data_IF_264353726220
#
_entry.id   IF_264353726220
#
_cell.length_a   1.000
_cell.length_b   1.000
_cell.length_c   1.000
_cell.angle_alpha   90.00
_cell.angle_beta   90.00
_cell.angle_gamma   90.00
#
_symmetry.space_group_name_H-M   'P 1'
#
loop_
_entity.id
_entity.type
_entity.pdbx_description
1 polymer ?
#
# COMPACT_ATOMS: atom_id res chain seq x y z
N UNK A 1 -3.68 4.59 -7.33
CA UNK A 1 -3.18 5.50 -8.08
C UNK A 1 -1.75 5.45 -8.61
N UNK A 2 -0.81 6.34 -7.47
CA UNK A 2 0.13 6.38 -7.58
C UNK A 2 1.36 5.54 -8.39
N UNK A 3 0.97 3.95 -7.81
CA UNK A 3 1.61 2.95 -8.29
C UNK A 3 0.93 3.03 -10.05
N UNK A 4 -0.27 3.28 -10.17
CA UNK A 4 -0.96 2.96 -11.45
C UNK A 4 -0.62 3.69 -12.42
N UNK A 5 -0.14 5.06 -11.83
CA UNK A 5 0.04 6.35 -12.77
C UNK A 5 1.37 5.93 -13.56
N UNK A 6 2.48 5.47 -12.54
CA UNK A 6 3.91 5.24 -12.69
C UNK A 6 4.00 4.05 -14.02
N UNK A 7 3.03 3.27 -13.76
CA UNK A 7 2.98 1.59 -14.43
C UNK A 7 2.03 1.65 -15.59
N UNK A 8 1.03 2.61 -15.61
CA UNK A 8 -0.01 2.44 -16.41
C UNK A 8 -0.82 1.19 -16.21
N UNK A 9 -1.06 0.54 -15.55
CA UNK A 9 -1.44 -0.46 -14.88
C UNK A 9 -2.18 -0.33 -13.38
N UNK A 10 -3.21 -1.43 -13.59
CA UNK A 10 -4.22 -1.62 -11.90
C UNK A 10 -3.35 -1.90 -11.30
N UNK A 11 -2.98 -1.38 -10.02
CA UNK A 11 -2.26 -2.52 -8.68
C UNK A 11 -2.42 -3.26 -8.16
N UNK A 12 -3.55 -3.51 -7.73
CA UNK A 12 -4.61 -4.32 -6.95
C UNK A 12 -5.68 -4.86 -8.46
N UNK A 13 -5.66 -5.19 -9.31
CA UNK A 13 -6.63 -5.46 -10.19
C UNK A 13 -7.87 -6.51 -9.33
N UNK A 14 -9.08 -6.37 -9.28
CA UNK A 14 -9.75 -7.53 -8.73
C UNK A 14 -11.24 -8.23 -9.15
N UNK A 15 -11.27 -9.38 -9.05
CA UNK A 15 -12.75 -10.01 -9.33
C UNK A 15 -13.61 -9.97 -8.23
N UNK A 16 -13.65 -10.21 -7.25
CA UNK A 16 -14.10 -10.07 -5.62
C UNK A 16 -13.48 -8.97 -4.44
N UNK A 17 -14.14 -9.22 -3.39
CA UNK A 17 -13.90 -8.78 -2.18
C UNK A 17 -12.54 -9.59 -1.43
N UNK A 18 -13.04 -11.11 -1.91
CA UNK A 18 -11.76 -12.06 -1.13
C UNK A 18 -10.54 -11.90 -1.94
N UNK A 19 -10.51 -11.93 -3.39
CA UNK A 19 -9.40 -11.73 -4.56
C UNK A 19 -8.92 -10.34 -4.07
N UNK A 20 -9.88 -9.07 -3.57
CA UNK A 20 -8.93 -8.08 -3.34
C UNK A 20 -8.35 -8.11 -2.12
N UNK A 21 -8.70 -8.63 -1.37
CA UNK A 21 -8.48 -9.02 -0.04
C UNK A 21 -7.03 -9.93 0.27
N UNK A 22 -6.88 -10.66 -0.71
CA UNK A 22 -5.75 -11.75 -0.94
C UNK A 22 -4.50 -11.07 -1.82
N UNK A 23 -4.73 -10.13 -2.41
CA UNK A 23 -3.97 -9.48 -3.05
C UNK A 23 -3.31 -8.14 -2.19
N UNK A 24 -3.89 -7.47 -1.23
CA UNK A 24 -3.69 -6.49 -0.24
C UNK A 24 -2.44 -7.31 0.64
N UNK A 25 -2.94 -8.17 1.07
CA UNK A 25 -2.18 -9.17 2.33
C UNK A 25 -0.85 -9.30 1.61
N UNK A 26 -1.13 -10.00 0.37
CA UNK A 26 0.15 -10.15 -0.69
C UNK A 26 0.69 -8.99 -1.36
N UNK A 27 0.54 -8.28 -1.22
CA UNK A 27 1.62 -7.02 -1.62
C UNK A 27 1.84 -5.95 -0.71
N UNK A 28 0.83 -5.73 0.50
CA UNK A 28 1.14 -4.96 1.50
C UNK A 28 1.60 -5.09 2.29
N UNK A 29 0.68 -6.54 3.32
CA UNK A 29 1.60 -7.00 4.35
C UNK A 29 -0.07 -7.64 4.70
N UNK A 30 0.59 -8.56 6.16
CA UNK A 30 -0.49 -9.27 6.84
C UNK A 30 -1.48 -8.26 7.84
N UNK A 31 -2.92 -8.39 7.61
CA UNK A 31 -4.19 -7.65 8.17
C UNK A 31 -3.05 -7.59 9.94
N UNK A 32 -3.85 -6.73 10.10
CA UNK A 32 -3.65 -5.87 11.78
C UNK A 32 -3.70 -7.21 12.48
N UNK A 33 -3.74 -7.31 14.19
CA UNK A 33 -4.71 -8.24 14.65
C UNK A 33 -6.31 -8.46 14.78
N UNK A 34 -6.47 -6.38 14.56
CA UNK A 34 -7.75 -6.13 14.47
C UNK A 34 -8.42 -6.00 13.48
N UNK A 35 -8.33 -5.93 12.26
CA UNK A 35 -8.71 -6.64 11.16
C UNK A 35 -8.66 -7.79 10.69
N UNK A 36 -7.92 -8.80 11.45
CA UNK A 36 -7.89 -10.58 11.74
C UNK A 36 -9.19 -10.43 12.29
N UNK A 37 -9.20 -10.18 13.50
CA UNK A 37 -10.63 -10.70 14.55
C UNK A 37 -11.85 -10.01 13.71
N UNK A 38 -11.81 -9.33 12.71
CA UNK A 38 -13.14 -8.72 12.24
C UNK A 38 -13.30 -9.48 10.62
N UNK A 39 -12.50 -9.98 10.06
CA UNK A 39 -12.25 -11.18 8.61
C UNK A 39 -12.64 -12.39 9.44
N UNK A 40 -12.39 -13.00 10.52
CA UNK A 40 -12.75 -14.08 11.24
C UNK A 40 -14.05 -14.10 11.55
N UNK A 41 -14.82 -12.93 11.71
CA UNK A 41 -15.98 -12.97 12.29
C UNK A 41 -17.06 -12.62 10.94
N UNK A 42 -16.35 -12.06 9.95
CA UNK A 42 -17.37 -12.54 8.42
C UNK A 42 -17.91 -13.39 8.31
N UNK A 43 -19.29 -13.77 8.36
CA UNK A 43 -19.90 -14.69 7.55
C UNK A 43 -19.43 -14.62 6.09
N UNK A 44 -19.47 -13.70 5.06
CA UNK A 44 -19.29 -13.81 4.03
C UNK A 44 -17.49 -14.57 3.59
N UNK A 45 -16.53 -14.22 4.46
CA UNK A 45 -15.20 -14.77 4.22
C UNK A 45 -14.78 -16.16 5.07
N UNK A 46 -15.96 -17.20 5.85
CA UNK A 46 -16.27 -18.10 6.58
C UNK A 46 -15.24 -19.40 5.91
N UNK A 47 -14.58 -19.77 6.53
CA UNK A 47 -13.88 -21.15 6.16
C UNK A 47 -12.25 -20.59 5.70
N UNK A 48 -12.61 -19.01 5.25
CA UNK A 48 -11.45 -18.92 3.92
C UNK A 48 -10.06 -18.66 5.21
N UNK A 49 -8.73 -19.00 4.65
CA UNK A 49 -7.62 -18.64 4.74
C UNK A 49 -6.61 -17.63 4.27
N UNK A 50 -6.44 -16.01 4.96
CA UNK A 50 -5.42 -15.53 4.52
C UNK A 50 -4.15 -15.88 4.14
N UNK A 51 -2.90 -16.06 2.95
CA UNK A 51 -1.72 -15.65 3.32
C UNK A 51 -0.71 -15.36 4.33
N UNK A 52 0.19 -15.98 5.07
CA UNK A 52 1.17 -15.29 5.70
C UNK A 52 2.37 -14.61 4.63
N UNK A 53 2.65 -13.16 4.59
CA UNK A 53 3.59 -13.51 3.86
C UNK A 53 4.74 -12.09 4.84
N UNK A 54 6.03 -12.47 4.38
CA UNK A 54 6.89 -11.35 5.16
C UNK A 54 7.25 -10.45 3.66
N UNK A 55 7.13 -8.80 4.48
CA UNK A 55 7.63 -8.22 3.38
C UNK A 55 9.52 -7.70 3.49
N UNK A 56 9.89 -7.44 2.93
CA UNK A 56 11.37 -6.34 3.22
C UNK A 56 10.90 -5.24 3.84
N UNK A 57 11.33 -4.57 5.26
CA UNK A 57 11.18 -3.47 5.52
C UNK A 57 11.41 -2.49 4.62
N UNK A 58 12.64 -2.67 3.63
CA UNK A 58 12.87 -1.37 2.94
C UNK A 58 11.98 -1.43 1.47
N UNK A 59 11.17 -0.17 1.42
CA UNK A 59 10.31 0.17 0.53
C UNK A 59 11.20 0.01 -1.32
N UNK A 60 12.15 0.45 -1.54
CA UNK A 60 12.81 -0.15 -2.30
C UNK A 60 12.92 -1.19 -2.73
N UNK A 61 12.93 -2.20 -1.83
CA UNK A 61 13.19 -3.75 -1.99
C UNK A 61 11.60 -4.12 -2.35
N UNK A 62 11.15 -4.06 -2.09
CA UNK A 62 9.55 -4.03 -2.20
C UNK A 62 8.80 -3.62 -2.79
N UNK A 63 8.91 -2.84 -3.65
CA UNK A 63 9.00 -2.13 -4.86
C UNK A 63 10.05 -1.95 -5.96
N UNK A 64 10.58 -2.88 -6.06
CA UNK A 64 12.24 -2.66 -7.16
C UNK A 64 11.89 -2.19 -8.29
N UNK A 65 10.13 -2.09 -9.31
CA UNK A 65 9.92 -1.68 -10.45
C UNK A 65 9.73 0.21 -10.16
N UNK A 66 9.73 0.58 -8.82
CA UNK A 66 9.77 2.32 -8.64
C UNK A 66 11.11 2.93 -8.64
N UNK A 67 11.07 3.90 -8.76
CA UNK A 67 12.18 5.02 -8.51
C UNK A 67 12.00 5.32 -7.11
N UNK A 68 13.21 5.25 -6.47
CA UNK A 68 13.60 5.32 -5.01
C UNK A 68 12.50 6.31 -4.18
N UNK A 69 12.04 7.60 -4.85
CA UNK A 69 11.64 8.39 -4.08
C UNK A 69 9.80 7.80 -4.21
N UNK A 70 9.19 7.55 -5.43
CA UNK A 70 7.89 7.00 -5.97
C UNK A 70 8.07 5.77 -5.00
N UNK A 71 8.80 4.58 -4.69
CA UNK A 71 8.91 3.66 -3.97
C UNK A 71 8.45 4.05 -2.14
N UNK A 72 8.99 5.40 -1.87
CA UNK A 72 9.14 5.72 -0.63
C UNK A 72 7.81 6.43 -0.37
N UNK A 73 7.10 7.50 -1.09
CA UNK A 73 5.86 7.58 -0.93
C UNK A 73 4.97 6.68 -0.71
N UNK A 74 4.52 5.71 -2.22
CA UNK A 74 4.02 4.74 -1.68
C UNK A 74 4.17 3.80 -0.55
N UNK A 75 5.40 3.55 -0.54
CA UNK A 75 4.93 2.89 1.14
C UNK A 75 4.71 3.82 2.30
N UNK A 76 4.72 5.08 2.33
CA UNK A 76 4.02 5.65 3.16
C UNK A 76 2.84 6.07 3.06
N UNK A 77 1.74 5.87 1.89
CA UNK A 77 0.55 5.76 1.78
C UNK A 77 0.08 4.43 2.08
N UNK A 78 0.65 3.69 1.33
CA UNK A 78 0.24 1.92 1.89
C UNK A 78 0.36 1.49 2.81
N UNK A 79 -0.02 1.30 4.16
CA UNK A 79 0.21 0.89 5.47
C UNK A 79 -1.08 0.01 5.69
N UNK A 80 -0.93 -1.39 5.99
CA UNK A 80 -2.31 -1.97 6.56
C UNK A 80 -3.24 -1.43 7.76
N UNK A 81 -2.35 -0.23 8.91
CA UNK A 81 -2.74 -0.11 9.97
C UNK A 81 -3.25 1.38 9.35
N UNK A 82 -4.35 2.07 9.14
CA UNK A 82 -4.53 3.28 8.80
C UNK A 82 -4.10 4.61 9.60
N UNK A 83 -3.82 4.20 11.25
CA UNK A 83 -2.96 5.48 11.47
C UNK A 83 -1.25 5.62 11.15
N UNK A 84 -0.62 3.87 10.54
CA UNK A 84 0.40 4.43 10.19
C UNK A 84 0.59 5.59 8.83
N UNK A 85 -0.50 5.45 8.24
CA UNK A 85 -0.68 6.03 6.79
C UNK A 85 0.02 7.76 7.00
N UNK A 86 1.21 7.82 6.57
CA UNK A 86 1.22 9.51 5.98
C UNK A 86 -0.16 10.14 5.49
N UNK A 87 -0.38 11.39 6.54
CA UNK A 87 -1.49 12.34 5.83
C UNK A 87 -0.91 12.97 4.90
N UNK A 88 -2.61 13.78 3.98
CA UNK A 88 -2.10 14.44 3.00
C UNK A 88 -1.42 15.68 3.07
N UNK A 89 -1.21 16.51 4.26
CA UNK A 89 -0.93 17.45 4.49
C UNK A 89 1.16 17.29 4.57
N UNK A 90 1.53 15.89 5.31
CA UNK A 90 2.70 15.96 5.22
C UNK A 90 3.30 15.54 4.08
N UNK A 91 2.15 14.68 3.37
CA UNK A 91 2.47 14.34 1.66
C UNK A 91 3.37 15.01 1.02
N UNK A 92 2.52 16.24 1.13
CA UNK A 92 3.16 17.23 -0.11
C UNK A 92 4.22 17.65 0.46
N UNK A 93 4.96 17.83 2.05
CA UNK A 93 5.77 17.76 2.00
C UNK A 93 7.13 17.33 1.76
N UNK A 94 6.88 15.94 1.52
CA UNK A 94 7.64 14.55 0.74
C UNK A 94 8.77 15.39 -0.20
N UNK A 95 9.99 14.46 -0.34
CA UNK A 95 10.69 14.86 -1.61
C UNK A 95 10.60 14.52 -2.50
N UNK A 96 9.32 13.96 -2.81
CA UNK A 96 8.99 13.67 -4.43
C UNK A 96 8.77 14.76 -4.60
N UNK A 97 7.68 15.56 -4.11
CA UNK A 97 7.21 17.00 -4.35
C UNK A 97 8.31 18.42 -4.20
N UNK A 98 8.96 17.93 -3.35
CA UNK A 98 9.79 19.06 -2.92
C UNK A 98 11.09 19.23 -3.63
N UNK A 99 11.78 18.08 -4.22
CA UNK A 99 13.14 17.91 -4.83
C UNK A 99 12.71 19.02 -6.13
N UNK A 100 13.71 19.44 -5.90
CA UNK A 100 14.12 20.99 -7.23
C UNK A 100 13.57 21.82 -7.19
N UNK A 101 12.81 22.16 -6.40
CA UNK A 101 11.61 22.97 -6.58
C UNK A 101 10.83 23.10 -6.96
N UNK A 102 10.13 22.05 -7.03
CA UNK A 102 8.91 21.41 -8.00
C UNK A 102 7.30 22.11 -7.69
N UNK A 103 7.21 22.49 -6.47
CA UNK A 103 6.30 22.85 -5.85
C UNK A 103 6.30 24.83 -5.84
N UNK A 104 7.71 24.81 -5.99
CA UNK A 104 8.15 26.59 -5.80
C UNK A 104 8.05 26.90 -7.17
N UNK A 105 7.43 26.14 -8.60
CA UNK A 105 7.47 26.59 -9.55
C UNK A 105 6.06 27.16 -9.88
N UNK A 106 6.13 28.52 -9.60
CA UNK A 106 4.79 29.66 -10.07
C UNK A 106 5.42 30.41 -11.49
#
# INVERSE_FOLDING_TARGET
MIIEMATGNPYLPSSSDLDLLHKIVLKVGNLSPHLQNIFSKSPIFAGVVLPQVQHPKNARKKYPKLNGLLADIVHACLQIDPADRISSSDLLHHEYFTRDGFIEKK
#
